data_IF_138956023618
#
_entry.id   IF_138956023618
#
_cell.length_a   1.000
_cell.length_b   1.000
_cell.length_c   1.000
_cell.angle_alpha   90.00
_cell.angle_beta   90.00
_cell.angle_gamma   90.00
#
_symmetry.space_group_name_H-M   'P 1'
#
loop_
_entity.id
_entity.type
_entity.pdbx_description
1 polymer ?
#
# COMPACT_ATOMS: atom_id res chain seq x y z
N UNK A 1 -12.53 4.03 -10.74
CA UNK A 1 -11.89 5.12 -9.71
C UNK A 1 -10.37 4.46 -9.52
N UNK A 2 -9.42 5.09 -9.32
CA UNK A 2 -8.07 4.75 -8.62
C UNK A 2 -8.09 4.82 -7.47
N UNK A 3 -7.33 3.58 -6.81
CA UNK A 3 -7.06 3.27 -5.35
C UNK A 3 -5.83 3.13 -5.42
N UNK A 4 -4.78 3.73 -4.29
CA UNK A 4 -3.58 4.24 -4.34
C UNK A 4 -3.40 2.71 -2.84
N UNK A 5 -2.30 2.36 -2.66
CA UNK A 5 -2.09 1.51 -1.28
C UNK A 5 -0.72 1.61 -0.74
N UNK A 6 -1.03 1.73 0.40
CA UNK A 6 0.82 2.17 0.82
C UNK A 6 1.29 0.85 1.72
N UNK A 7 2.28 0.90 1.43
CA UNK A 7 3.20 -0.02 2.72
C UNK A 7 3.78 0.73 3.27
N UNK A 8 3.90 0.80 4.58
CA UNK A 8 4.45 1.68 5.18
C UNK A 8 5.48 1.11 6.36
N UNK A 9 6.80 1.27 5.93
CA UNK A 9 7.82 0.71 6.52
C UNK A 9 8.99 1.37 7.04
N UNK A 10 9.56 1.42 8.48
CA UNK A 10 10.44 2.40 9.24
C UNK A 10 11.12 3.05 8.72
N UNK A 11 11.59 2.59 7.42
CA UNK A 11 12.71 3.86 6.74
C UNK A 11 12.00 4.23 5.32
N UNK A 12 11.35 3.49 5.01
CA UNK A 12 10.21 3.76 3.60
C UNK A 12 9.05 3.45 3.86
N UNK A 13 8.51 3.97 2.45
CA UNK A 13 6.76 4.35 2.56
C UNK A 13 7.03 3.08 0.98
N UNK A 14 6.26 2.53 0.89
CA UNK A 14 5.87 2.06 -0.88
C UNK A 14 4.41 1.99 -1.28
N UNK A 15 4.12 2.87 -2.02
CA UNK A 15 3.53 3.08 -2.81
C UNK A 15 2.88 2.35 -4.05
N UNK A 16 1.62 1.34 -3.80
CA UNK A 16 0.95 1.32 -5.67
C UNK A 16 -0.24 2.18 -6.14
N UNK A 17 -0.53 2.06 -6.98
CA UNK A 17 -1.24 2.45 -7.81
C UNK A 17 -2.11 1.71 -8.88
N UNK A 18 -3.82 2.38 -8.88
CA UNK A 18 -4.61 0.78 -9.37
C UNK A 18 -4.82 2.04 -10.95
N UNK A 19 -4.95 1.65 -11.81
CA UNK A 19 -5.46 1.91 -12.87
C UNK A 19 -7.24 2.73 -12.60
N UNK A 20 -7.55 3.59 -13.48
CA UNK A 20 -8.77 3.88 -13.40
C UNK A 20 -10.03 2.85 -13.46
N UNK A 21 -9.93 2.01 -14.02
CA UNK A 21 -10.98 0.81 -13.70
C UNK A 21 -10.63 -0.28 -12.38
N UNK A 22 -9.80 0.05 -11.54
CA UNK A 22 -9.39 -0.67 -9.98
C UNK A 22 -9.51 -2.26 -10.42
N UNK A 23 -8.55 -2.31 -11.74
CA UNK A 23 -8.11 -3.67 -12.26
C UNK A 23 -6.72 -4.24 -11.88
N UNK A 24 -5.68 -3.27 -12.39
CA UNK A 24 -4.42 -3.92 -12.60
C UNK A 24 -3.95 -2.81 -11.49
N UNK A 25 -2.98 -3.38 -10.76
CA UNK A 25 -2.21 -2.88 -9.23
C UNK A 25 -0.41 -2.52 -10.03
N UNK A 26 -0.29 -1.33 -10.15
CA UNK A 26 1.23 -0.89 -10.60
C UNK A 26 2.27 -0.31 -9.68
N UNK A 27 3.43 -0.15 -9.29
CA UNK A 27 4.13 0.63 -8.67
C UNK A 27 4.45 1.99 -8.74
N UNK A 28 4.33 2.75 -7.70
CA UNK A 28 3.99 4.21 -7.83
C UNK A 28 5.33 4.83 -7.56
N UNK A 29 5.75 4.43 -6.06
CA UNK A 29 6.66 5.28 -5.98
C UNK A 29 7.38 4.44 -4.05
N UNK A 30 8.51 5.13 -4.30
CA UNK A 30 8.95 4.49 -2.89
C UNK A 30 9.27 5.98 -2.14
N UNK A 31 8.71 6.02 -0.90
CA UNK A 31 9.15 7.36 -0.27
C UNK A 31 9.85 7.47 1.24
N UNK A 32 11.26 8.27 0.86
CA UNK A 32 11.88 8.24 2.18
C UNK A 32 11.08 8.87 3.21
N UNK A 33 11.46 7.70 4.50
CA UNK A 33 11.23 8.64 5.85
C UNK A 33 11.52 9.80 6.11
N UNK A 34 10.88 10.84 6.55
CA UNK A 34 11.78 11.89 7.55
C UNK A 34 10.90 12.18 8.66
N UNK A 35 9.99 11.88 8.59
CA UNK A 35 8.65 12.14 9.90
C UNK A 35 7.20 11.82 9.75
N UNK A 36 6.68 11.10 10.59
CA UNK A 36 4.69 11.01 10.57
C UNK A 36 4.28 11.89 9.43
N UNK A 37 4.61 13.31 9.88
CA UNK A 37 3.51 14.40 9.08
C UNK A 37 4.17 14.83 7.91
N UNK A 38 5.77 14.49 7.37
CA UNK A 38 6.05 14.94 6.46
C UNK A 38 6.10 13.94 5.33
N UNK A 39 6.08 12.66 5.52
CA UNK A 39 5.70 11.50 5.19
C UNK A 39 4.25 12.05 4.69
N UNK A 40 3.40 11.60 5.01
CA UNK A 40 1.73 11.58 5.19
C UNK A 40 1.17 12.84 4.23
N UNK A 41 2.14 14.29 4.03
CA UNK A 41 1.96 14.88 3.43
C UNK A 41 2.10 14.92 1.93
N UNK A 42 3.49 14.17 1.40
CA UNK A 42 3.69 13.44 0.59
C UNK A 42 3.03 12.67 -0.09
N UNK A 43 2.51 11.38 0.35
CA UNK A 43 1.53 10.53 0.13
C UNK A 43 0.31 11.32 -0.15
N UNK A 44 -0.73 12.07 0.89
CA UNK A 44 -1.74 12.91 0.12
C UNK A 44 -1.16 13.94 -0.83
N UNK A 45 -0.27 14.24 -1.15
CA UNK A 45 0.30 15.10 -2.90
C UNK A 45 0.50 13.99 -3.68
N UNK A 46 0.85 13.09 -3.75
CA UNK A 46 0.88 12.03 -4.49
C UNK A 46 -0.50 11.49 -5.48
N UNK A 47 -1.47 11.19 -3.52
CA UNK A 47 -2.77 10.74 -4.25
C UNK A 47 -3.58 12.03 -4.76
N UNK A 48 -3.34 13.14 -4.44
CA UNK A 48 -4.11 14.09 -5.04
C UNK A 48 -3.74 14.48 -7.10
N UNK A 49 -2.07 14.06 -7.36
CA UNK A 49 -2.13 14.53 -8.30
C UNK A 49 -2.04 13.13 -9.54
N UNK A 50 -2.69 12.16 -8.33
CA UNK A 50 -2.56 11.26 -9.58
C UNK A 50 -4.22 10.54 -9.84
N UNK A 51 -5.09 11.86 -9.07
CA UNK A 51 -6.53 11.60 -9.16
C UNK A 51 -7.15 10.28 -8.31
N UNK A 52 -6.50 10.34 -7.43
CA UNK A 52 -6.99 9.30 -6.44
C UNK A 52 -8.46 9.15 -5.64
N UNK A 53 -9.07 8.26 -5.43
CA UNK A 53 -10.18 8.27 -5.09
C UNK A 53 -10.35 7.05 -3.68
N UNK A 54 -9.29 6.63 -3.00
CA UNK A 54 -9.31 5.94 -2.24
C UNK A 54 -8.17 5.36 -1.43
N UNK A 55 -7.65 5.46 -0.62
CA UNK A 55 -6.52 5.34 -0.06
C UNK A 55 -6.32 4.01 0.79
N UNK A 56 -5.55 2.84 0.30
CA UNK A 56 -5.51 1.44 1.48
C UNK A 56 -4.26 1.33 1.84
N UNK A 57 -4.28 1.58 3.27
CA UNK A 57 -3.04 0.97 3.86
C UNK A 57 -2.79 -0.26 4.56
N UNK A 58 -1.95 -1.03 4.05
CA UNK A 58 -1.54 -2.40 4.85
C UNK A 58 -1.39 -2.30 6.19
N UNK A 59 -2.09 -3.08 6.08
CA UNK A 59 -1.81 -3.42 8.10
C UNK A 59 -1.50 -5.35 8.77
N UNK A 60 -0.33 -5.40 9.48
CA UNK A 60 -0.24 -6.64 10.10
C UNK A 60 -0.82 -6.74 11.13
N UNK A 61 -1.02 -8.00 11.38
CA UNK A 61 -1.63 -8.42 12.65
C UNK A 61 -0.47 -9.87 13.56
N UNK A 62 -0.91 -9.62 14.75
CA UNK A 62 -0.11 -10.95 15.73
C UNK A 62 -1.20 -12.34 15.10
N UNK A 63 -0.70 -13.30 16.45
CA UNK A 63 -1.22 -14.23 15.96
C UNK A 63 -2.74 -14.70 16.82
N UNK A 64 -2.91 -13.32 17.59
CA UNK A 64 -4.05 -13.43 18.71
C UNK A 64 -5.18 -11.96 17.86
N UNK A 65 -4.83 -11.73 17.06
CA UNK A 65 -5.58 -10.62 15.91
C UNK A 65 -5.24 -9.55 16.05
N UNK A 66 -3.77 -9.15 17.04
CA UNK A 66 -4.04 -7.46 17.17
C UNK A 66 -3.01 -7.25 16.44
N UNK A 67 -2.73 -5.80 15.88
CA UNK A 67 -2.22 -5.34 15.28
C UNK A 67 -0.36 -5.19 15.91
N UNK A 68 0.52 -6.15 15.28
CA UNK A 68 1.61 -5.96 15.49
C UNK A 68 2.50 -4.62 15.56
N UNK A 69 3.91 -4.69 16.02
CA UNK A 69 4.20 -3.00 16.20
C UNK A 69 4.04 -2.26 14.85
N UNK A 70 4.47 -3.26 13.67
CA UNK A 70 4.55 -2.57 12.18
C UNK A 70 3.18 -2.27 12.23
N UNK A 71 2.01 -3.14 12.83
CA UNK A 71 0.80 -2.70 12.27
C UNK A 71 0.53 -1.46 13.10
N UNK A 72 0.85 -1.54 14.11
CA UNK A 72 0.14 -0.31 15.20
C UNK A 72 1.11 1.36 14.39
N UNK A 73 2.13 0.79 13.71
CA UNK A 73 2.43 2.09 12.68
C UNK A 73 1.72 2.32 12.09
N UNK A 74 1.59 1.82 10.93
CA UNK A 74 0.63 2.15 9.65
C UNK A 74 -0.65 2.77 10.34
N UNK A 75 -1.07 2.49 11.30
CA UNK A 75 -2.40 2.37 12.09
C UNK A 75 -2.21 4.19 12.59
N UNK A 76 -1.08 4.71 13.33
CA UNK A 76 -0.71 5.94 13.08
C UNK A 76 -0.42 6.35 12.40
N UNK A 77 -0.09 5.78 10.71
CA UNK A 77 0.56 6.67 9.90
C UNK A 77 -1.20 7.32 9.16
N UNK A 78 -1.97 6.11 8.91
CA UNK A 78 -2.85 6.41 8.38
C UNK A 78 -3.99 7.25 9.14
N UNK A 79 -3.94 7.34 10.63
CA UNK A 79 -4.46 9.02 11.54
C UNK A 79 -3.97 10.52 10.73
N UNK A 80 -2.98 10.26 10.91
CA UNK A 80 -1.86 11.22 10.23
C UNK A 80 -2.43 11.36 9.09
N UNK A 81 -2.17 10.62 8.03
CA UNK A 81 -2.70 10.50 7.06
C UNK A 81 -4.03 11.33 6.91
N UNK A 82 -5.38 11.45 7.92
CA UNK A 82 -6.68 11.61 7.79
C UNK A 82 -6.66 13.26 8.22
N UNK A 83 -5.67 13.46 8.64
CA UNK A 83 -5.43 14.77 8.81
C UNK A 83 -4.86 16.02 7.68
N UNK A 84 -4.49 15.46 6.49
CA UNK A 84 -3.82 15.37 5.62
C UNK A 84 -4.53 15.23 4.31
N UNK A 85 -5.15 14.50 4.26
CA UNK A 85 -6.42 14.97 2.65
C UNK A 85 -7.93 14.40 3.26
N UNK A 86 -8.65 15.10 2.82
CA UNK A 86 -9.94 14.01 2.52
C UNK A 86 -10.48 12.79 1.57
N UNK A 87 -9.27 12.39 1.11
CA UNK A 87 -9.88 11.23 0.69
C UNK A 87 -9.89 10.25 1.21
N UNK A 88 -10.69 9.22 1.12
CA UNK A 88 -11.13 8.09 2.43
C UNK A 88 -10.10 7.43 2.28
N UNK A 89 -9.73 6.90 3.79
CA UNK A 89 -9.07 5.66 4.23
C UNK A 89 -9.53 4.79 4.49
N UNK A 90 -8.65 3.77 4.09
CA UNK A 90 -9.33 1.80 4.61
C UNK A 90 -8.22 1.19 5.32
N UNK A 91 -8.30 0.88 6.11
CA UNK A 91 -6.98 -0.09 6.40
C UNK A 91 -7.10 -1.46 5.84
N UNK A 92 -5.83 -2.30 5.51
CA UNK A 92 -6.52 -3.88 4.65
C UNK A 92 -5.23 -4.65 5.67
N UNK A 93 -6.12 -5.88 5.92
CA UNK A 93 -5.26 -6.85 6.67
C UNK A 93 -3.93 -7.48 5.38
N UNK A 94 -2.57 -7.11 5.67
CA UNK A 94 -1.56 -7.72 4.59
C UNK A 94 -1.91 -9.36 4.76
N UNK A 95 -2.98 -10.04 5.92
CA UNK A 95 -2.88 -11.74 5.29
C UNK A 95 -3.64 -11.70 4.58
N UNK A 96 -4.28 -11.06 3.68
CA UNK A 96 -4.81 -11.42 2.88
C UNK A 96 -4.02 -11.34 1.72
N UNK A 97 -2.96 -10.95 1.01
CA UNK A 97 -2.43 -11.07 0.20
C UNK A 97 -2.04 -12.32 -0.24
N UNK A 98 -2.84 -12.90 -1.35
CA UNK A 98 -2.72 -14.39 -1.99
C UNK A 98 -1.66 -14.84 -2.53
N UNK A 99 -0.91 -16.03 -2.71
CA UNK A 99 -0.29 -16.63 -2.86
C UNK A 99 0.08 -16.53 -4.78
N UNK A 100 -1.28 -16.00 -5.02
CA UNK A 100 -1.66 -15.92 -6.50
C UNK A 100 -1.25 -14.49 -7.21
N UNK A 101 -0.78 -13.48 -5.66
CA UNK A 101 -0.70 -12.14 -6.44
C UNK A 101 0.43 -12.31 -5.99
N UNK A 102 0.94 -13.00 -5.22
CA UNK A 102 2.93 -13.38 -5.10
C UNK A 102 3.09 -14.33 -6.60
N UNK A 103 2.54 -15.01 -6.80
CA UNK A 103 2.92 -15.46 -7.96
C UNK A 103 3.04 -14.76 -9.43
N UNK A 104 1.85 -14.33 -9.43
CA UNK A 104 1.56 -12.89 -10.82
C UNK A 104 3.38 -11.95 -10.33
N UNK A 105 3.24 -11.16 -9.47
CA UNK A 105 4.36 -10.62 -9.31
C UNK A 105 5.89 -11.25 -10.11
N UNK A 106 6.15 -12.33 -9.63
CA UNK A 106 7.21 -13.70 -10.40
C UNK A 106 7.05 -13.54 -11.88
N UNK A 107 5.66 -13.86 -12.11
CA UNK A 107 5.81 -13.84 -13.81
C UNK A 107 5.97 -12.73 -15.00
N UNK A 108 5.87 -11.35 -13.61
CA UNK A 108 6.28 -10.34 -14.51
C UNK A 108 7.74 -10.25 -15.14
N UNK A 109 8.39 -11.35 -14.30
CA UNK A 109 9.60 -10.98 -14.94
C UNK A 109 10.92 -10.41 -14.05
N UNK A 110 10.22 -9.89 -12.80
CA UNK A 110 10.99 -8.96 -11.64
C UNK A 110 12.25 -9.70 -11.42
N UNK A 111 13.48 -9.69 -11.84
CA UNK A 111 14.33 -10.66 -11.00
C UNK A 111 14.38 -9.93 -9.72
N UNK A 112 15.45 -11.36 -9.14
CA UNK A 112 15.64 -11.31 -7.49
C UNK A 112 16.28 -9.90 -6.98
N UNK A 113 17.16 -9.63 -7.65
CA UNK A 113 17.71 -8.81 -7.57
C UNK A 113 17.25 -7.13 -7.44
N UNK A 114 16.46 -7.13 -8.45
CA UNK A 114 15.42 -5.70 -8.51
C UNK A 114 14.36 -5.84 -7.67
N UNK A 115 13.60 -7.04 -7.32
CA UNK A 115 12.94 -7.47 -6.36
C UNK A 115 13.11 -6.55 -4.57
N UNK A 116 14.95 -7.32 -4.71
CA UNK A 116 15.58 -6.67 -2.95
C UNK A 116 15.84 -5.60 -3.18
N UNK A 117 16.37 -4.62 -4.03
CA UNK A 117 15.91 -3.25 -4.30
C UNK A 117 14.48 -2.18 -4.70
N UNK A 118 13.72 -3.26 -4.19
CA UNK A 118 11.90 -2.48 -4.50
C UNK A 118 11.30 -3.50 -3.33
N UNK A 119 11.66 -3.76 -2.28
CA UNK A 119 11.08 -4.54 -2.15
C UNK A 119 9.29 -3.61 -1.18
N UNK A 120 9.72 -2.69 -1.14
CA UNK A 120 8.67 -2.11 -0.16
C UNK A 120 7.79 -1.19 -1.36
N UNK A 121 8.33 -1.31 -2.54
CA UNK A 121 7.43 -1.19 -3.59
C UNK A 121 6.58 -2.23 -4.14
N UNK A 122 6.52 -3.52 -4.46
CA UNK A 122 6.54 -4.63 -4.44
C UNK A 122 5.15 -4.68 -3.17
N UNK A 123 5.11 -4.82 -1.92
CA UNK A 123 4.68 -4.85 -0.88
C UNK A 123 3.46 -4.07 -1.29
N UNK A 124 3.33 -3.22 -1.56
CA UNK A 124 2.08 -2.26 -1.78
C UNK A 124 1.79 -3.11 -2.86
N UNK A 125 2.31 -3.21 -4.15
CA UNK A 125 1.50 -3.64 -5.32
C UNK A 125 0.86 -5.04 -4.59
N UNK A 126 1.18 -5.74 -3.79
CA UNK A 126 0.49 -7.45 -3.53
C UNK A 126 -0.50 -6.75 -2.62
N UNK A 127 -0.38 -5.60 -1.63
CA UNK A 127 -1.69 -5.40 -1.11
C UNK A 127 -2.66 -4.77 -2.34
N UNK A 128 -2.45 -4.28 -2.94
CA UNK A 128 -3.25 -3.36 -3.54
C UNK A 128 -4.07 -4.06 -4.20
N UNK A 129 -3.07 -5.32 -5.82
CA UNK A 129 -4.21 -6.67 -6.21
C UNK A 129 -4.99 -7.44 -5.23
N UNK A 130 -3.89 -8.06 -4.10
CA UNK A 130 -4.99 -8.48 -3.05
C UNK A 130 -6.31 -8.07 -2.78
N UNK A 131 -6.41 -6.42 -2.62
CA UNK A 131 -7.59 -5.44 -1.99
C UNK A 131 -8.64 -5.57 -3.50
N UNK A 132 -7.87 -5.32 -4.50
CA UNK A 132 -8.95 -5.47 -5.94
C UNK A 132 -9.12 -6.61 -6.39
N UNK A 133 -8.71 -7.88 -5.99
CA UNK A 133 -9.23 -8.98 -6.54
C UNK A 133 -10.30 -9.36 -4.89
N UNK A 134 -10.33 -9.09 -3.68
CA UNK A 134 -11.20 -9.31 -2.87
C UNK A 134 -12.46 -8.31 -2.97
N UNK A 135 -12.43 -7.13 -3.53
CA UNK A 135 -13.46 -6.30 -3.64
C UNK A 135 -14.21 -6.76 -5.43
N UNK A 136 -13.10 -7.13 -6.06
CA UNK A 136 -14.13 -7.39 -7.25
C UNK A 136 -14.57 -9.26 -7.18
N UNK A 137 -14.44 -10.22 -6.35
CA UNK A 137 -15.17 -10.91 -6.00
C UNK A 137 -16.05 -11.10 -4.75
N UNK A 138 -16.77 -10.00 -5.00
CA UNK A 138 -17.55 -9.81 -3.54
C UNK A 138 -18.90 -9.62 -3.75
#
# INVERSE_FOLDING_TARGET
>A
MRILAVDHGEKRIGLALSDETATISSPLKVVEHVSRAIDAAQVADLAAQNDVKLIVVGQSFDDDGNPNPAGRRAGRFADELKNQTNIPIEMWDESFSTQEARSARIQLGVSRKKRAGHQDVFAAVVILQSYLETKRNS
#
